data_IF_785447424998
#
_entry.id   IF_785447424998
#
_cell.length_a   1.000
_cell.length_b   1.000
_cell.length_c   1.000
_cell.angle_alpha   90.00
_cell.angle_beta   90.00
_cell.angle_gamma   90.00
#
_symmetry.space_group_name_H-M   'P 1'
#
loop_
_entity.id
_entity.type
_entity.pdbx_description
1 polymer ?
#
# COMPACT_ATOMS: atom_id res chain seq x y z
N UNK A 1 -8.17 -45.53 -19.49
CA UNK A 1 -8.29 -44.55 -19.43
C UNK A 1 -9.02 -44.01 -18.26
N UNK A 2 -8.59 -44.18 -16.84
CA UNK A 2 -8.97 -43.81 -15.96
C UNK A 2 -8.78 -42.39 -15.24
N UNK A 3 -9.29 -41.31 -15.63
CA UNK A 3 -9.10 -40.35 -14.86
C UNK A 3 -9.60 -40.32 -13.43
N UNK A 4 -9.09 -40.26 -12.57
CA UNK A 4 -9.23 -39.88 -11.09
C UNK A 4 -9.18 -38.68 -10.76
N UNK A 5 -10.56 -38.30 -11.11
CA UNK A 5 -11.39 -36.93 -10.43
C UNK A 5 -11.14 -36.68 -9.04
N UNK A 6 -10.19 -36.24 -8.62
CA UNK A 6 -10.19 -35.31 -7.72
C UNK A 6 -11.47 -34.44 -7.21
N UNK A 7 -12.73 -34.95 -6.43
CA UNK A 7 -14.19 -34.44 -6.63
C UNK A 7 -14.02 -32.84 -6.53
N UNK A 8 -15.24 -32.62 -7.74
CA UNK A 8 -15.20 -30.46 -7.43
C UNK A 8 -14.99 -30.17 -5.94
N UNK A 9 -15.63 -31.66 -4.95
CA UNK A 9 -16.40 -31.21 -3.48
C UNK A 9 -14.26 -30.77 -2.69
N UNK A 10 -13.59 -31.34 -2.96
CA UNK A 10 -12.69 -31.27 -2.71
C UNK A 10 -11.77 -29.80 -3.16
N UNK A 11 -12.12 -29.02 -4.15
CA UNK A 11 -11.98 -27.93 -4.88
C UNK A 11 -12.63 -26.94 -3.96
N UNK A 12 -14.20 -27.56 -3.87
CA UNK A 12 -15.12 -26.50 -2.67
C UNK A 12 -14.46 -26.15 -1.47
N UNK A 13 -14.20 -27.40 -0.93
CA UNK A 13 -13.27 -27.30 0.44
C UNK A 13 -12.48 -26.73 0.73
N UNK A 14 -11.71 -26.32 -0.52
CA UNK A 14 -10.08 -25.42 0.11
C UNK A 14 -10.80 -24.33 -0.09
N UNK A 15 -11.52 -24.09 -1.10
CA UNK A 15 -12.40 -22.70 -1.15
C UNK A 15 -12.73 -22.36 0.56
N UNK A 16 -13.77 -23.43 0.85
CA UNK A 16 -14.30 -22.98 2.23
C UNK A 16 -13.26 -23.26 3.53
N UNK A 17 -12.45 -23.69 3.49
CA UNK A 17 -11.08 -23.39 4.43
C UNK A 17 -10.60 -21.85 4.39
N UNK A 18 -10.26 -21.52 3.36
CA UNK A 18 -9.81 -20.32 3.08
C UNK A 18 -11.02 -19.26 3.28
N UNK A 19 -12.38 -19.59 3.45
CA UNK A 19 -13.37 -18.96 3.83
C UNK A 19 -13.45 -17.81 4.91
N UNK A 20 -12.90 -18.54 6.19
CA UNK A 20 -12.76 -18.13 7.94
C UNK A 20 -11.94 -16.97 8.22
N UNK A 21 -11.09 -16.84 7.08
CA UNK A 21 -9.95 -15.48 7.01
C UNK A 21 -10.39 -14.85 5.78
N UNK A 22 -11.07 -15.43 5.01
CA UNK A 22 -11.76 -14.13 3.93
C UNK A 22 -12.95 -13.42 4.53
N UNK A 23 -13.59 -13.96 5.38
CA UNK A 23 -14.56 -13.20 6.06
C UNK A 23 -14.32 -12.01 6.75
N UNK A 24 -12.82 -12.53 7.87
CA UNK A 24 -12.68 -11.34 8.87
C UNK A 24 -12.29 -10.13 8.26
N UNK A 25 -11.62 -9.54 7.33
CA UNK A 25 -10.87 -8.48 6.71
C UNK A 25 -11.88 -7.71 6.29
N UNK A 26 -12.74 -8.56 5.42
CA UNK A 26 -14.13 -8.05 4.67
C UNK A 26 -14.76 -7.48 5.60
N UNK A 27 -15.15 -8.01 6.78
CA UNK A 27 -16.32 -7.85 7.64
C UNK A 27 -15.58 -6.77 8.16
N UNK A 28 -14.49 -6.75 8.91
CA UNK A 28 -13.63 -5.28 9.73
C UNK A 28 -13.40 -3.84 8.46
N UNK A 29 -13.49 -4.22 7.41
CA UNK A 29 -13.62 -3.21 6.82
C UNK A 29 -15.23 -2.72 6.26
N UNK A 30 -16.18 -3.10 6.16
CA UNK A 30 -17.43 -3.45 6.48
C UNK A 30 -17.82 -3.18 7.92
N UNK A 31 -17.32 -3.01 8.93
CA UNK A 31 -17.72 -2.74 9.75
C UNK A 31 -17.00 -1.13 10.27
N UNK A 32 -15.90 -1.05 9.77
CA UNK A 32 -15.24 0.50 9.88
C UNK A 32 -16.22 1.11 8.99
N UNK A 33 -16.89 1.09 7.58
CA UNK A 33 -17.73 1.41 6.60
C UNK A 33 -19.07 2.11 7.63
N UNK A 34 -19.53 0.96 8.17
CA UNK A 34 -20.95 1.27 8.94
C UNK A 34 -20.41 2.11 10.31
N UNK A 35 -19.51 2.16 10.87
CA UNK A 35 -19.42 2.92 12.24
C UNK A 35 -18.94 4.37 11.28
N UNK A 36 -18.35 4.63 10.23
CA UNK A 36 -18.08 5.96 10.20
C UNK A 36 -19.51 6.48 9.45
N UNK A 37 -20.17 5.77 8.48
CA UNK A 37 -21.26 6.27 7.84
C UNK A 37 -22.61 6.40 8.70
N UNK A 38 -22.69 5.81 10.02
CA UNK A 38 -23.47 6.45 10.72
C UNK A 38 -22.94 7.38 11.80
N UNK A 39 -21.60 8.23 11.78
CA UNK A 39 -21.18 9.29 12.39
C UNK A 39 -21.38 10.40 11.35
N UNK A 40 -21.04 9.92 10.34
CA UNK A 40 -21.42 11.39 8.91
C UNK A 40 -23.09 11.38 8.73
N UNK A 41 -24.33 10.23 9.38
CA UNK A 41 -25.54 10.38 8.96
C UNK A 41 -25.45 10.10 6.96
N UNK A 42 -24.55 9.08 6.40
CA UNK A 42 -24.24 9.23 5.54
C UNK A 42 -26.18 8.44 4.32
N UNK A 43 -26.66 9.25 3.69
CA UNK A 43 -27.84 8.67 3.02
C UNK A 43 -28.20 6.76 2.91
N UNK A 44 -28.74 6.30 3.21
CA UNK A 44 -28.94 5.30 2.94
C UNK A 44 -28.99 4.37 1.52
N UNK A 45 -29.22 4.55 0.71
CA UNK A 45 -29.07 4.27 -0.72
C UNK A 45 -27.60 4.60 -1.37
N UNK A 46 -26.96 5.45 -0.87
CA UNK A 46 -25.58 5.83 -0.76
C UNK A 46 -24.47 4.43 -0.46
N UNK A 47 -24.86 4.42 1.21
CA UNK A 47 -24.41 3.62 2.05
C UNK A 47 -24.46 1.72 1.79
N UNK A 48 -25.83 1.49 0.59
CA UNK A 48 -26.15 0.54 0.69
C UNK A 48 -24.94 -0.17 -0.73
N UNK A 49 -24.68 1.04 -1.86
CA UNK A 49 -24.47 0.99 -3.01
C UNK A 49 -23.32 1.29 -2.77
N UNK A 50 -22.61 1.76 -1.41
CA UNK A 50 -20.87 1.60 -1.51
C UNK A 50 -20.55 0.59 -0.86
N UNK A 51 -21.37 -0.63 -0.06
CA UNK A 51 -20.42 -1.32 0.55
C UNK A 51 -20.38 -2.75 -0.42
N UNK A 52 -20.36 -3.21 -1.90
CA UNK A 52 -20.38 -4.12 -2.37
C UNK A 52 -19.93 -3.60 -3.85
N UNK A 53 -18.87 -4.09 -4.46
CA UNK A 53 -17.85 -3.97 -5.60
C UNK A 53 -19.17 -3.77 -6.61
N UNK A 54 -18.70 -2.93 -7.86
CA UNK A 54 -19.60 -2.79 -8.59
C UNK A 54 -18.90 -3.83 -9.92
N UNK A 55 -17.79 -4.30 -9.98
CA UNK A 55 -17.81 -5.42 -10.71
C UNK A 55 -16.99 -6.69 -9.92
N UNK A 56 -16.57 -7.75 -10.43
CA UNK A 56 -15.59 -8.86 -9.87
C UNK A 56 -15.50 -9.90 -11.01
N UNK A 57 -14.40 -10.22 -11.47
CA UNK A 57 -13.81 -10.77 -12.26
C UNK A 57 -12.92 -11.91 -11.78
N UNK A 58 -12.97 -13.30 -11.62
CA UNK A 58 -12.67 -14.39 -11.19
C UNK A 58 -11.97 -15.20 -12.57
N UNK A 59 -10.73 -15.17 -12.80
CA UNK A 59 -10.31 -15.93 -13.34
C UNK A 59 -9.61 -17.25 -13.60
N UNK A 60 -9.52 -18.57 -14.07
CA UNK A 60 -8.43 -19.51 -13.81
C UNK A 60 -7.67 -19.73 -15.13
N UNK A 61 -6.31 -20.25 -15.19
CA UNK A 61 -5.74 -20.05 -16.42
C UNK A 61 -4.69 -21.15 -15.80
N UNK A 62 -4.48 -22.67 -16.58
CA UNK A 62 -3.13 -23.52 -16.78
C UNK A 62 -1.75 -22.58 -16.67
N UNK A 63 -0.99 -23.24 -15.64
CA UNK A 63 0.37 -22.84 -15.40
C UNK A 63 1.27 -23.76 -15.56
N UNK A 64 2.65 -24.00 -16.09
CA UNK A 64 3.27 -25.36 -16.02
C UNK A 64 4.61 -24.63 -15.48
N UNK A 65 5.73 -24.98 -14.80
CA UNK A 65 6.89 -24.59 -14.65
C UNK A 65 8.34 -25.02 -15.39
N UNK A 66 7.74 -26.18 -16.09
CA UNK A 66 8.47 -27.06 -17.11
C UNK A 66 7.75 -27.89 -17.71
N UNK A 67 8.31 -27.75 -18.83
CA UNK A 67 7.51 -28.97 -19.95
C UNK A 67 7.40 -30.32 -19.15
N UNK A 68 8.36 -30.82 -18.61
CA UNK A 68 8.02 -32.27 -17.90
C UNK A 68 6.87 -31.85 -16.22
N UNK A 69 6.89 -31.32 -15.81
CA UNK A 69 5.84 -30.62 -15.04
C UNK A 69 4.57 -30.82 -15.16
N UNK A 70 3.50 -31.16 -14.16
CA UNK A 70 2.23 -31.28 -14.43
C UNK A 70 2.08 -29.76 -13.99
N UNK A 71 0.82 -29.59 -14.68
CA UNK A 71 -0.09 -28.55 -15.26
C UNK A 71 -0.93 -27.93 -13.77
N UNK A 72 -0.41 -27.03 -13.04
CA UNK A 72 -1.12 -26.37 -12.11
C UNK A 72 -2.17 -25.45 -12.31
N UNK A 73 -3.33 -25.50 -11.70
CA UNK A 73 -4.61 -24.41 -12.18
C UNK A 73 -4.59 -23.45 -11.44
N UNK A 74 -3.95 -22.05 -11.77
CA UNK A 74 -3.90 -21.15 -10.97
C UNK A 74 -4.98 -20.37 -11.45
N UNK A 75 -5.54 -19.22 -9.58
CA UNK A 75 -6.84 -18.52 -9.99
C UNK A 75 -6.00 -17.15 -9.69
N UNK A 76 -6.64 -16.18 -10.30
CA UNK A 76 -6.68 -14.61 -10.36
C UNK A 76 -7.92 -13.72 -10.28
N UNK A 77 -7.90 -12.70 -9.52
CA UNK A 77 -8.83 -12.18 -9.05
C UNK A 77 -8.67 -10.41 -9.71
N UNK A 78 -9.72 -9.92 -10.00
CA UNK A 78 -9.52 -8.92 -10.21
C UNK A 78 -10.93 -7.80 -9.78
N UNK A 79 -11.08 -7.10 -8.41
CA UNK A 79 -12.44 -6.56 -8.02
C UNK A 79 -12.19 -4.91 -8.37
N UNK A 80 -13.73 -4.47 -8.81
CA UNK A 80 -13.82 -2.91 -9.18
C UNK A 80 -14.48 -2.65 -8.44
N UNK A 81 -14.12 -1.59 -7.36
CA UNK A 81 -15.26 -1.12 -5.91
C UNK A 81 -16.32 -0.19 -7.16
N UNK A 82 -15.71 1.06 -7.11
CA UNK A 82 -16.83 2.46 -7.91
C UNK A 82 -16.26 2.73 -9.13
N UNK A 83 -16.77 2.81 -10.13
CA UNK A 83 -16.15 2.95 -11.80
C UNK A 83 -17.24 4.64 -11.91
N UNK A 84 -17.34 4.43 -11.55
CA UNK A 84 -18.41 6.21 -11.50
C UNK A 84 -17.49 7.42 -10.85
N UNK A 85 -16.19 7.15 -10.48
CA UNK A 85 -15.25 8.04 -10.22
C UNK A 85 -14.44 8.46 -10.80
N UNK A 86 -14.33 7.75 -12.01
CA UNK A 86 -13.33 7.77 -12.83
C UNK A 86 -12.45 6.21 -13.38
N UNK A 87 -11.58 5.92 -14.09
CA UNK A 87 -11.07 4.80 -14.10
C UNK A 87 -10.61 4.17 -12.85
N UNK A 88 -11.01 2.87 -12.25
CA UNK A 88 -10.32 2.35 -11.13
C UNK A 88 -8.81 2.04 -10.85
N UNK A 89 -8.57 1.80 -9.47
CA UNK A 89 -7.07 1.97 -9.57
C UNK A 89 -6.63 1.00 -8.46
N UNK A 90 -5.84 0.02 -8.71
CA UNK A 90 -4.86 -0.45 -7.86
C UNK A 90 -3.89 -1.65 -8.49
N UNK A 91 -3.39 -2.21 -7.23
CA UNK A 91 -2.05 -3.05 -7.40
C UNK A 91 -2.96 -4.50 -7.14
N UNK A 92 -1.94 -5.27 -8.11
CA UNK A 92 -2.04 -6.48 -7.85
C UNK A 92 -1.10 -7.27 -6.93
N UNK A 93 -1.51 -8.55 -6.29
CA UNK A 93 -1.05 -8.85 -5.79
C UNK A 93 -0.66 -10.36 -6.02
N UNK A 94 0.65 -11.02 -5.59
CA UNK A 94 0.61 -12.14 -6.17
C UNK A 94 1.40 -12.87 -4.15
N UNK A 95 0.44 -13.86 -3.70
CA UNK A 95 0.60 -14.57 -2.66
C UNK A 95 -0.19 -16.05 -2.77
N UNK A 96 0.57 -16.65 -1.83
CA UNK A 96 -0.86 -18.11 -2.30
C UNK A 96 -2.30 -18.26 -1.08
N UNK A 97 -2.15 -17.34 -0.71
CA UNK A 97 -3.58 -16.80 0.00
C UNK A 97 -4.46 -15.57 -0.42
N UNK A 98 -4.23 -15.51 -1.32
CA UNK A 98 -5.39 -14.22 -2.26
C UNK A 98 -6.50 -14.88 -2.61
N UNK A 99 -6.93 -13.93 -2.40
CA UNK A 99 -8.56 -14.70 -2.11
C UNK A 99 -9.66 -13.70 -2.60
N UNK A 100 -10.95 -13.76 -2.77
CA UNK A 100 -11.62 -12.98 -3.04
C UNK A 100 -12.02 -12.25 -2.35
N UNK A 101 -12.17 -12.41 -1.10
CA UNK A 101 -12.56 -11.67 0.23
C UNK A 101 -11.57 -10.32 0.52
N UNK A 102 -10.45 -10.76 0.52
CA UNK A 102 -9.25 -10.36 0.40
C UNK A 102 -9.17 -9.04 -0.31
N UNK A 103 -9.60 -9.42 -1.75
CA UNK A 103 -8.85 -8.43 -2.92
C UNK A 103 -10.28 -7.66 -2.54
N UNK A 104 -11.42 -7.36 -2.51
CA UNK A 104 -12.80 -7.42 -2.45
C UNK A 104 -12.44 -5.84 -1.47
N UNK A 105 -12.02 -6.41 0.12
CA UNK A 105 -12.18 -5.02 0.94
C UNK A 105 -10.88 -4.68 0.42
N UNK A 106 -9.69 -4.64 0.09
CA UNK A 106 -8.39 -4.01 -0.64
C UNK A 106 -8.76 -3.09 -1.43
N UNK A 107 -9.92 -3.25 -2.31
CA UNK A 107 -10.41 -2.60 -3.37
C UNK A 107 -11.66 -1.80 -3.01
N UNK A 108 -12.35 -1.51 -2.04
CA UNK A 108 -12.87 -0.80 -1.06
C UNK A 108 -11.95 0.32 -0.69
N UNK A 109 -11.08 -0.05 0.26
CA UNK A 109 -10.20 0.69 0.88
C UNK A 109 -9.22 2.15 -0.12
N UNK A 110 -9.06 1.08 -1.61
CA UNK A 110 -8.29 2.20 -2.19
C UNK A 110 -9.52 3.24 -3.11
N UNK A 111 -11.08 2.80 -3.28
CA UNK A 111 -11.40 3.85 -3.89
C UNK A 111 -11.68 4.94 -1.98
N UNK A 112 -11.84 4.69 -1.03
CA UNK A 112 -11.39 5.47 0.22
C UNK A 112 -10.22 6.42 -0.06
N UNK A 113 -8.98 5.81 -0.34
CA UNK A 113 -8.24 6.38 -0.45
C UNK A 113 -7.62 7.29 -1.42
N UNK A 114 -8.75 7.07 -2.41
CA UNK A 114 -8.82 8.00 -3.66
C UNK A 114 -9.23 9.40 -3.33
N UNK A 115 -10.55 8.59 -3.03
CA UNK A 115 -11.28 10.01 -2.37
C UNK A 115 -10.96 10.75 -1.63
N UNK A 116 -10.70 10.54 -0.53
CA UNK A 116 -9.90 11.42 1.14
C UNK A 116 -8.82 12.58 0.66
N UNK A 117 -8.35 12.22 -0.39
CA UNK A 117 -7.29 12.56 -1.37
C UNK A 117 -7.85 13.67 -2.76
N UNK A 118 -9.06 13.09 -3.05
CA UNK A 118 -9.46 14.10 -3.77
C UNK A 118 -9.57 13.59 -5.59
N UNK A 119 -8.82 12.85 -5.76
CA UNK A 119 -8.04 11.42 -7.11
C UNK A 119 -9.27 11.19 -7.88
N UNK A 120 -9.33 11.24 -9.16
CA UNK A 120 -10.82 10.75 -10.02
C UNK A 120 -10.38 9.80 -10.46
N UNK A 121 -9.88 8.51 -9.50
CA UNK A 121 -10.16 6.80 -9.13
C UNK A 121 -11.47 6.80 -8.27
N UNK A 122 -11.58 5.49 -8.88
CA UNK A 122 -12.36 3.88 -8.24
C UNK A 122 -11.25 3.73 -7.81
N UNK A 123 -11.86 3.16 -6.88
CA UNK A 123 -10.67 1.48 -6.28
C UNK A 123 -10.98 0.51 -6.97
N UNK A 124 -9.74 -0.30 -7.32
CA UNK A 124 -10.02 -1.78 -7.38
C UNK A 124 -8.61 -2.49 -7.22
N UNK A 125 -8.87 -3.98 -6.60
CA UNK A 125 -7.34 -4.75 -6.44
C UNK A 125 -7.56 -5.61 -7.73
N UNK A 126 -6.45 -6.46 -7.38
CA UNK A 126 -6.29 -7.68 -8.10
C UNK A 126 -4.99 -8.65 -7.18
N UNK A 127 -5.30 -9.84 -7.85
CA UNK A 127 -4.40 -10.56 -7.24
C UNK A 127 -4.10 -11.53 -7.76
N UNK A 128 -3.26 -12.86 -7.80
CA UNK A 128 -3.33 -14.35 -8.19
C UNK A 128 -2.90 -15.35 -7.05
N UNK A 129 -3.26 -16.15 -6.76
CA UNK A 129 -3.39 -17.02 -5.90
C UNK A 129 -2.30 -18.01 -6.04
N UNK A 130 -0.47 -17.46 -6.10
CA UNK A 130 0.05 -18.28 -6.26
C UNK A 130 1.69 -17.45 -5.44
N UNK A 131 2.51 -18.74 -4.74
CA UNK A 131 3.54 -17.91 -4.29
C UNK A 131 4.52 -17.01 -5.03
N UNK A 132 5.04 -16.38 -5.03
CA UNK A 132 5.80 -15.77 -6.00
C UNK A 132 7.41 -15.67 -5.93
N UNK A 133 7.66 -16.57 -4.37
CA UNK A 133 9.12 -17.03 -3.99
C UNK A 133 9.79 -17.68 -5.01
N UNK A 134 9.40 -19.24 -5.07
CA UNK A 134 9.83 -20.02 -5.51
C UNK A 134 10.04 -19.78 -7.22
N UNK A 135 9.31 -18.46 -7.71
CA UNK A 135 9.40 -18.63 -9.62
C UNK A 135 10.34 -18.03 -9.84
N UNK A 136 10.89 -18.43 -10.67
CA UNK A 136 11.99 -18.65 -11.58
C UNK A 136 11.34 -16.93 -12.41
N UNK A 137 12.22 -15.90 -12.86
CA UNK A 137 11.92 -14.74 -13.57
C UNK A 137 11.37 -14.74 -14.54
N UNK A 138 11.40 -16.30 -15.63
CA UNK A 138 10.95 -16.64 -16.62
C UNK A 138 9.17 -17.04 -16.55
N UNK A 139 9.17 -17.53 -15.05
CA UNK A 139 8.15 -18.40 -15.05
C UNK A 139 6.88 -17.14 -14.24
N UNK A 140 7.33 -16.16 -13.43
CA UNK A 140 6.73 -15.02 -12.91
C UNK A 140 5.97 -14.32 -14.16
N UNK A 141 7.00 -14.29 -15.34
CA UNK A 141 6.45 -13.74 -16.37
C UNK A 141 5.43 -14.04 -17.53
N UNK A 142 5.75 -15.74 -17.83
CA UNK A 142 4.53 -16.38 -17.92
C UNK A 142 3.04 -15.82 -17.41
N UNK A 143 3.13 -16.03 -15.54
CA UNK A 143 2.30 -16.36 -14.99
C UNK A 143 1.53 -14.84 -15.15
N UNK A 144 1.89 -13.47 -15.30
CA UNK A 144 1.89 -12.10 -15.18
C UNK A 144 1.30 -12.25 -16.78
N UNK A 145 1.88 -12.49 -17.83
CA UNK A 145 1.21 -11.99 -19.33
C UNK A 145 -0.40 -12.99 -19.09
N UNK A 146 0.14 -14.59 -18.81
CA UNK A 146 -1.61 -14.97 -18.89
C UNK A 146 -2.23 -14.37 -17.98
N UNK A 147 -2.45 -14.36 -16.58
CA UNK A 147 -3.36 -13.12 -16.42
C UNK A 147 -3.63 -11.72 -16.67
N UNK A 148 -2.63 -11.34 -17.08
CA UNK A 148 -3.12 -10.07 -18.24
C UNK A 148 -3.75 -10.11 -19.27
N UNK A 149 -3.62 -11.34 -20.01
CA UNK A 149 -4.73 -11.29 -20.89
C UNK A 149 -5.91 -11.59 -20.67
N UNK A 150 -6.24 -12.33 -19.35
CA UNK A 150 -7.55 -12.73 -19.14
C UNK A 150 -8.47 -11.34 -18.40
N UNK A 151 -7.73 -10.26 -18.08
CA UNK A 151 -8.22 -9.26 -17.18
C UNK A 151 -8.13 -7.73 -18.55
N UNK A 152 -7.66 -8.23 -20.06
CA UNK A 152 -8.22 -7.63 -21.12
C UNK A 152 -9.30 -6.91 -21.21
N UNK A 153 -10.48 -7.78 -21.10
CA UNK A 153 -11.89 -7.37 -21.36
C UNK A 153 -12.59 -5.55 -20.20
N UNK A 154 -11.48 -5.81 -18.99
CA UNK A 154 -11.55 -4.79 -18.34
C UNK A 154 -10.67 -4.04 -17.58
N UNK A 155 -9.88 -4.09 -17.93
CA UNK A 155 -8.29 -2.88 -18.11
C UNK A 155 -8.71 -2.24 -19.20
N UNK A 156 -7.97 -1.08 -18.76
CA UNK A 156 -7.32 -0.49 -20.14
C UNK A 156 -6.74 0.92 -19.27
N UNK A 157 -6.48 2.13 -20.08
CA UNK A 157 -5.94 3.69 -19.78
C UNK A 157 -7.06 4.81 -18.98
N UNK A 158 -8.54 4.51 -19.56
CA UNK A 158 -9.35 5.06 -18.95
C UNK A 158 -10.54 4.07 -18.36
N UNK A 159 -10.39 2.60 -17.71
CA UNK A 159 -11.04 1.92 -17.04
C UNK A 159 -10.82 1.45 -16.29
N UNK A 160 -9.19 1.25 -16.19
CA UNK A 160 -8.71 0.02 -14.59
C UNK A 160 -7.27 0.06 -15.24
N UNK A 161 -6.66 0.43 -14.09
CA UNK A 161 -5.44 0.66 -14.01
C UNK A 161 -4.27 0.12 -12.75
N UNK A 162 -3.68 -0.71 -13.13
CA UNK A 162 -3.12 -1.53 -12.31
C UNK A 162 -1.70 -1.12 -11.84
N UNK A 163 -1.74 -1.60 -10.46
CA UNK A 163 0.04 -1.14 -10.15
C UNK A 163 0.35 -2.34 -9.45
N UNK A 164 1.91 -1.99 -8.81
CA UNK A 164 2.51 -2.89 -7.80
C UNK A 164 2.15 -3.27 -6.79
N UNK A 165 1.47 -4.59 -6.19
CA UNK A 165 1.48 -4.74 -4.44
C UNK A 165 2.67 -5.99 -3.94
N UNK A 166 1.96 -6.76 -3.13
CA UNK A 166 3.43 -7.69 -2.32
C UNK A 166 3.03 -8.56 -3.75
N UNK A 167 4.57 -9.07 -3.50
CA UNK A 167 4.45 -10.49 -4.83
C UNK A 167 5.29 -9.80 -6.10
N UNK A 168 4.76 -8.44 -6.19
CA UNK A 168 5.01 -8.14 -7.83
C UNK A 168 5.69 -6.88 -7.91
N UNK A 169 6.18 -6.12 -8.92
CA UNK A 169 6.90 -5.27 -8.70
C UNK A 169 7.34 -4.15 -10.43
N UNK A 170 7.68 -3.34 -10.54
CA UNK A 170 8.27 -2.84 -11.71
C UNK A 170 8.30 -3.56 -12.93
N UNK A 171 9.14 -4.65 -12.56
CA UNK A 171 9.45 -5.47 -14.35
C UNK A 171 7.96 -6.14 -14.08
N UNK A 172 7.34 -6.48 -13.25
CA UNK A 172 5.84 -7.20 -13.48
C UNK A 172 4.59 -6.21 -14.37
N UNK A 173 5.07 -4.73 -13.75
CA UNK A 173 3.89 -3.65 -14.17
C UNK A 173 4.73 -3.71 -16.04
N UNK A 174 5.76 -3.83 -16.05
CA UNK A 174 6.33 -3.82 -17.64
C UNK A 174 5.96 -5.09 -18.90
N UNK A 175 5.91 -5.65 -17.92
CA UNK A 175 5.08 -6.96 -18.57
C UNK A 175 4.04 -7.39 -18.78
N UNK A 176 2.98 -6.48 -17.63
CA UNK A 176 1.33 -5.97 -17.96
C UNK A 176 0.95 -5.07 -19.10
N UNK A 177 2.12 -3.91 -19.44
CA UNK A 177 2.16 -2.93 -20.41
C UNK A 177 2.59 -3.27 -21.70
N UNK A 178 3.25 -4.26 -21.79
CA UNK A 178 4.27 -4.94 -22.74
C UNK A 178 3.54 -5.63 -23.54
N UNK A 179 2.05 -6.49 -22.31
CA UNK A 179 0.56 -7.67 -23.61
C UNK A 179 0.07 -7.02 -23.55
N UNK A 180 -0.78 -5.71 -23.07
CA UNK A 180 -1.80 -5.30 -23.58
C UNK A 180 -1.70 -4.13 -24.58
N UNK A 181 -0.28 -3.71 -24.85
CA UNK A 181 0.29 -2.81 -25.79
C UNK A 181 0.27 -3.80 -26.95
N UNK A 182 0.76 -4.70 -26.91
CA UNK A 182 0.64 -6.09 -27.95
C UNK A 182 -0.62 -5.95 -28.79
N UNK A 183 -1.36 -6.59 -27.95
CA UNK A 183 -2.79 -6.84 -27.93
C UNK A 183 -3.41 -5.72 -28.70
N UNK A 184 -3.60 -4.25 -28.06
CA UNK A 184 -4.03 -3.18 -28.53
C UNK A 184 -3.13 -2.39 -30.07
N UNK A 185 -2.18 -3.33 -30.16
CA UNK A 185 -1.23 -2.68 -31.47
C UNK A 185 -0.61 -1.18 -31.42
N UNK A 186 -0.44 -0.85 -29.88
CA UNK A 186 0.21 0.40 -29.85
C UNK A 186 0.59 0.34 -28.84
N UNK A 187 1.89 1.36 -28.16
CA UNK A 187 2.00 1.22 -27.06
C UNK A 187 1.06 2.46 -25.78
N UNK A 188 1.32 1.60 -25.00
CA UNK A 188 0.03 1.94 -23.80
C UNK A 188 0.71 2.18 -22.44
N UNK A 189 1.48 3.64 -22.26
CA UNK A 189 2.41 3.69 -21.14
C UNK A 189 1.56 3.87 -19.54
N UNK A 190 0.09 4.43 -20.09
CA UNK A 190 -1.27 4.75 -19.18
C UNK A 190 -1.44 3.54 -19.00
N UNK A 191 -1.49 2.35 -19.43
CA UNK A 191 -1.90 1.16 -18.62
C UNK A 191 -2.05 0.92 -17.20
N UNK A 192 -0.83 0.91 -16.79
CA UNK A 192 -0.18 0.64 -15.28
C UNK A 192 0.20 2.12 -15.07
N UNK A 193 0.67 1.73 -13.66
CA UNK A 193 1.43 2.77 -13.03
C UNK A 193 2.31 1.94 -11.69
N UNK A 194 3.48 2.52 -11.04
CA UNK A 194 4.61 1.86 -10.69
C UNK A 194 5.66 0.90 -11.89
N UNK A 195 5.63 1.60 -12.93
CA UNK A 195 6.85 0.59 -14.06
C UNK A 195 8.16 1.03 -13.86
N UNK A 196 9.14 0.56 -14.36
CA UNK A 196 10.56 1.07 -14.67
C UNK A 196 10.27 2.81 -15.62
N UNK A 197 11.33 3.56 -14.37
CA UNK A 197 11.43 5.14 -14.89
C UNK A 197 11.49 5.29 -16.79
N UNK A 198 12.87 4.56 -16.98
CA UNK A 198 12.93 4.00 -18.09
C UNK A 198 11.40 3.94 -19.53
N UNK A 199 10.74 3.33 -18.99
CA UNK A 199 9.08 2.69 -19.53
C UNK A 199 8.29 3.82 -19.21
N UNK A 200 8.51 5.49 -18.63
CA UNK A 200 7.77 6.13 -18.26
C UNK A 200 7.11 6.11 -17.02
N UNK A 201 7.86 5.64 -16.03
CA UNK A 201 7.34 5.18 -14.38
C UNK A 201 7.71 6.53 -13.50
N UNK A 202 7.47 7.07 -12.72
CA UNK A 202 7.42 8.27 -11.81
C UNK A 202 8.38 7.84 -11.00
N UNK A 203 9.83 9.06 -11.33
CA UNK A 203 10.90 9.34 -10.56
C UNK A 203 10.71 9.53 -8.82
N UNK A 204 9.76 9.89 -8.66
CA UNK A 204 9.45 10.33 -6.93
C UNK A 204 8.47 9.10 -6.83
N UNK A 205 7.95 7.81 -7.36
CA UNK A 205 7.27 6.98 -6.74
C UNK A 205 7.29 6.04 -5.40
N UNK A 206 8.88 6.25 -4.85
CA UNK A 206 9.60 5.60 -4.08
C UNK A 206 9.60 6.39 -3.01
N UNK A 207 9.94 7.76 -3.00
CA UNK A 207 9.34 8.64 -1.87
C UNK A 207 8.13 9.05 -1.26
N UNK A 208 7.53 9.21 -2.40
CA UNK A 208 6.00 9.73 -2.30
C UNK A 208 4.95 9.65 -0.98
N UNK A 209 5.26 8.13 -0.94
CA UNK A 209 4.32 7.93 0.38
C UNK A 209 4.79 7.82 1.56
N UNK A 210 5.96 8.34 2.40
CA UNK A 210 6.98 8.77 2.99
C UNK A 210 6.38 10.61 3.17
N UNK A 211 6.84 11.22 2.16
CA UNK A 211 6.73 12.63 2.23
C UNK A 211 5.76 12.51 2.48
N UNK A 212 4.54 12.04 1.63
CA UNK A 212 3.03 12.53 1.70
C UNK A 212 2.60 12.08 3.80
N UNK A 213 3.03 11.22 4.06
CA UNK A 213 2.95 11.16 5.47
C UNK A 213 3.41 12.31 6.46
N UNK A 214 4.55 12.69 5.73
CA UNK A 214 5.06 13.79 6.55
C UNK A 214 4.50 15.40 6.95
N UNK A 215 4.17 15.51 5.20
CA UNK A 215 3.36 16.68 4.67
C UNK A 215 1.66 16.70 5.64
N UNK A 216 1.22 15.92 5.68
CA UNK A 216 -0.04 15.52 6.75
C UNK A 216 0.55 15.51 7.72
N UNK A 217 1.34 15.15 8.33
CA UNK A 217 1.81 14.86 9.71
C UNK A 217 2.23 16.88 10.07
N UNK A 218 2.73 17.44 9.28
CA UNK A 218 2.66 18.91 9.55
C UNK A 218 1.67 19.36 9.31
N UNK A 219 0.71 19.14 8.87
CA UNK A 219 -0.97 19.93 9.06
C UNK A 219 -1.22 19.52 10.39
N UNK A 220 -1.05 18.71 10.35
CA UNK A 220 -1.91 18.02 11.81
C UNK A 220 -1.47 18.40 13.29
N UNK A 221 0.47 18.67 13.19
CA UNK A 221 0.96 19.40 14.33
C UNK A 221 0.33 20.91 14.40
N UNK A 222 0.42 21.59 13.04
CA UNK A 222 -0.21 23.04 12.93
C UNK A 222 -1.83 23.21 13.52
N UNK A 223 -2.53 22.17 13.45
CA UNK A 223 -3.70 22.06 13.98
C UNK A 223 -4.02 22.28 14.97
N UNK A 224 -3.13 21.14 15.67
CA UNK A 224 -3.07 21.22 17.32
C UNK A 224 -2.42 22.49 17.94
N UNK A 225 -1.79 23.82 17.22
CA UNK A 225 -1.04 24.69 17.35
C UNK A 225 0.21 24.35 17.61
N UNK A 226 1.06 23.62 17.29
CA UNK A 226 2.18 22.55 18.18
C UNK A 226 3.12 22.79 16.38
N UNK A 227 4.57 23.25 16.20
CA UNK A 227 5.31 23.04 15.04
C UNK A 227 5.87 22.00 14.73
N UNK A 228 5.87 21.37 13.88
CA UNK A 228 6.59 19.87 13.13
C UNK A 228 7.92 20.31 12.90
N UNK A 229 8.58 21.60 12.85
CA UNK A 229 10.54 22.10 13.27
C UNK A 229 10.50 21.90 14.20
N UNK A 230 11.22 21.58 14.42
CA UNK A 230 12.74 21.24 16.07
C UNK A 230 11.74 19.63 16.62
N UNK A 231 10.32 19.66 16.30
CA UNK A 231 9.34 18.37 16.93
C UNK A 231 10.65 17.24 16.78
N UNK A 232 10.19 16.24 17.70
CA UNK A 232 10.86 14.73 18.83
C UNK A 232 9.54 13.48 17.28
N UNK A 233 10.28 12.92 16.44
CA UNK A 233 9.79 11.87 15.88
C UNK A 233 10.64 10.85 15.99
N UNK A 234 9.38 9.48 16.23
CA UNK A 234 9.59 8.10 16.22
C UNK A 234 9.63 7.50 14.84
N UNK A 235 10.15 6.94 14.37
CA UNK A 235 9.83 5.85 13.03
C UNK A 235 9.87 4.58 13.55
N UNK A 236 8.83 4.14 13.18
CA UNK A 236 9.09 2.22 13.05
C UNK A 236 9.12 2.03 11.80
N UNK A 237 10.38 1.29 11.59
CA UNK A 237 10.36 0.46 10.14
C UNK A 237 10.96 1.69 9.10
N UNK A 238 12.42 0.78 9.02
CA UNK A 238 12.87 1.92 8.17
C UNK A 238 13.49 1.37 6.61
N UNK A 239 12.03 0.67 6.38
CA UNK A 239 11.56 0.60 4.97
C UNK A 239 11.33 1.53 3.88
N UNK A 240 11.17 1.49 2.94
CA UNK A 240 10.52 2.16 1.43
C UNK A 240 9.93 3.67 2.65
N UNK A 241 9.25 3.37 3.31
CA UNK A 241 8.11 4.43 4.26
C UNK A 241 8.45 4.97 4.83
N UNK A 242 8.95 4.35 5.89
CA UNK A 242 9.96 4.88 6.83
C UNK A 242 11.26 5.83 6.87
N UNK A 243 11.86 5.58 5.83
CA UNK A 243 13.02 5.60 5.58
C UNK A 243 12.68 7.31 4.48
N UNK A 244 11.75 7.62 3.28
CA UNK A 244 11.73 8.22 3.21
C UNK A 244 10.41 9.54 4.23
N UNK A 245 9.89 9.02 4.87
CA UNK A 245 9.24 9.89 6.37
C UNK A 245 10.92 10.44 7.19
N UNK A 246 11.72 9.68 7.29
CA UNK A 246 12.87 9.84 8.07
C UNK A 246 13.44 11.49 6.75
N UNK A 247 13.68 10.91 6.13
CA UNK A 247 14.37 12.05 5.33
C UNK A 247 13.76 13.29 5.54
N UNK A 248 12.33 13.31 4.71
CA UNK A 248 11.58 14.31 4.59
C UNK A 248 11.34 15.02 6.33
N UNK A 249 11.19 14.48 7.25
CA UNK A 249 11.63 15.13 8.81
C UNK A 249 12.10 15.81 8.96
N UNK A 250 13.74 15.32 8.44
CA UNK A 250 14.86 15.76 9.01
C UNK A 250 15.02 16.90 7.94
N UNK A 251 14.67 17.26 6.62
CA UNK A 251 14.91 18.44 5.91
C UNK A 251 13.75 19.13 6.17
N UNK A 252 12.51 18.90 6.99
CA UNK A 252 11.77 20.26 7.53
C UNK A 252 11.91 20.75 8.78
N UNK A 253 13.30 20.16 9.18
CA UNK A 253 13.99 20.29 10.65
C UNK A 253 13.21 20.18 11.95
N UNK A 254 13.10 18.50 11.69
CA UNK A 254 12.15 18.02 12.35
C UNK A 254 13.26 17.15 13.14
N UNK A 255 14.11 16.77 14.36
CA UNK A 255 14.67 15.95 14.95
C UNK A 255 13.81 14.19 15.44
N UNK A 256 14.70 13.81 14.39
CA UNK A 256 14.33 12.35 14.20
C UNK A 256 15.26 11.24 15.26
N UNK A 257 14.25 11.39 16.32
CA UNK A 257 15.07 10.60 17.90
C UNK A 257 15.17 9.60 17.37
N UNK A 258 15.00 8.53 16.97
CA UNK A 258 14.93 6.86 16.95
C UNK A 258 13.72 6.80 15.22
N UNK A 259 14.77 5.33 15.21
CA UNK A 259 14.42 4.86 13.82
C UNK A 259 14.53 2.98 14.29
N UNK A 260 13.99 1.93 13.82
CA UNK A 260 14.36 0.86 13.76
C UNK A 260 13.80 0.20 12.77
N UNK A 261 14.64 -1.56 12.09
CA UNK A 261 14.38 -2.16 10.92
C UNK A 261 14.06 -3.66 11.59
N UNK A 262 14.30 -4.26 10.97
CA UNK A 262 14.18 -5.87 11.76
C UNK A 262 15.87 -6.37 12.10
N UNK A 263 16.45 -5.57 11.85
CA UNK A 263 18.22 -6.10 12.93
C UNK A 263 18.15 -5.50 13.85
N UNK A 264 17.39 -4.62 14.62
CA UNK A 264 17.09 -3.53 15.78
C UNK A 264 16.97 -1.96 15.48
N UNK A 265 17.17 -1.65 16.54
CA UNK A 265 16.31 0.42 16.42
C UNK A 265 17.88 0.96 17.26
N UNK A 266 17.98 2.15 16.79
CA UNK A 266 18.99 3.55 16.99
C UNK A 266 17.97 4.62 17.55
N UNK A 267 18.65 5.01 18.97
CA UNK A 267 18.26 6.11 19.33
C UNK A 267 19.39 7.34 19.19
N UNK A 268 18.99 8.31 18.84
CA UNK A 268 19.44 9.72 19.72
C UNK A 268 18.53 11.13 20.15
N UNK A 269 18.61 11.10 21.11
CA UNK A 269 17.92 12.30 21.61
C UNK A 269 18.10 13.34 21.20
N UNK A 270 19.17 14.17 20.83
CA UNK A 270 19.61 15.22 19.84
C UNK A 270 18.82 15.20 18.35
N UNK A 271 18.83 14.38 17.64
CA UNK A 271 18.44 13.79 16.26
C UNK A 271 19.57 12.97 15.93
N UNK A 272 18.88 11.89 15.13
CA UNK A 272 20.07 11.49 13.88
C UNK A 272 20.13 12.09 12.57
N UNK A 273 21.47 12.12 12.47
CA UNK A 273 21.86 13.09 11.18
C UNK A 273 21.17 11.81 9.71
N UNK A 274 20.21 11.77 9.20
CA UNK A 274 19.80 10.75 8.55
C UNK A 274 20.31 10.59 7.11
N UNK A 275 20.89 11.60 6.20
CA UNK A 275 21.98 11.27 5.55
C UNK A 275 22.69 10.55 5.66
N UNK A 276 23.57 10.75 6.88
CA UNK A 276 24.55 9.68 7.05
C UNK A 276 23.89 7.98 7.27
N UNK A 277 22.81 8.17 7.92
CA UNK A 277 21.65 6.42 8.09
C UNK A 277 21.67 6.57 6.53
N UNK A 278 21.61 6.87 5.72
CA UNK A 278 21.37 6.82 4.14
C UNK A 278 22.57 5.67 3.66
N UNK A 279 23.50 6.23 4.35
CA UNK A 279 25.18 5.55 3.60
C UNK A 279 25.36 4.60 4.34
N UNK A 280 24.93 4.57 5.96
CA UNK A 280 24.87 3.13 6.70
C UNK A 280 24.62 2.34 6.18
N UNK A 281 23.03 2.42 6.28
CA UNK A 281 22.40 1.23 5.23
C UNK A 281 22.57 0.86 4.06
N UNK A 282 23.53 1.73 3.25
CA UNK A 282 23.88 1.20 1.91
C UNK A 282 24.85 -0.04 1.68
N UNK A 283 25.46 0.15 3.26
CA UNK A 283 26.91 -0.52 3.16
C UNK A 283 26.42 -2.07 4.25
N UNK A 284 25.22 -1.67 5.06
CA UNK A 284 25.27 -2.66 6.48
C UNK A 284 23.78 -2.88 5.86
N UNK A 285 23.45 -4.02 6.63
CA UNK A 285 21.42 -4.46 6.15
C UNK A 285 20.77 -4.01 6.80
N UNK A 286 20.96 -3.55 8.24
CA UNK A 286 20.29 -2.45 9.38
C UNK A 286 20.63 -1.60 9.90
N UNK A 287 19.52 -0.71 10.70
CA UNK A 287 20.34 0.52 11.23
C UNK A 287 20.99 0.72 12.08
N UNK A 288 20.75 -1.11 12.66
CA UNK A 288 21.96 -1.06 14.15
C UNK A 288 23.30 -1.00 13.90
N UNK A 289 23.85 -0.30 15.08
CA UNK A 289 25.14 -0.23 14.79
C UNK A 289 25.78 1.08 13.73
N UNK A 290 24.92 2.06 13.72
CA UNK A 290 24.77 3.12 13.05
C UNK A 290 25.76 4.31 14.08
N UNK A 291 26.53 4.76 13.91
CA UNK A 291 27.84 5.52 14.82
C UNK A 291 27.31 6.85 15.51
N UNK A 292 25.98 7.08 14.85
CA UNK A 292 25.31 8.28 15.18
C UNK A 292 24.62 8.39 15.79
N UNK A 293 24.03 7.60 16.84
CA UNK A 293 23.02 7.09 17.71
C UNK A 293 23.36 5.93 18.52
N UNK A 294 22.65 5.92 19.55
CA UNK A 294 23.19 4.21 20.11
C UNK A 294 22.30 3.06 19.81
N UNK A 295 22.40 1.88 20.10
CA UNK A 295 21.36 1.06 20.08
C UNK A 295 20.45 0.57 21.12
N UNK A 296 19.17 0.89 20.55
CA UNK A 296 18.18 0.50 21.00
C UNK A 296 17.63 -0.30 21.40
N UNK A 297 17.46 -1.04 22.97
CA UNK A 297 17.36 -2.60 23.33
C UNK A 297 15.78 -2.58 23.36
N UNK A 298 14.97 -1.29 23.44
CA UNK A 298 13.70 -1.07 24.30
C UNK A 298 12.40 -0.92 22.80
N UNK A 299 11.25 -1.48 23.57
CA UNK A 299 10.03 -0.88 22.51
C UNK A 299 9.79 0.62 21.77
N UNK A 300 10.16 0.48 20.64
CA UNK A 300 10.39 2.06 19.88
C UNK A 300 9.19 2.55 19.54
N UNK A 301 8.32 2.04 19.51
CA UNK A 301 6.61 2.36 19.78
C UNK A 301 6.31 3.46 21.09
N UNK A 302 6.68 3.10 22.42
CA UNK A 302 6.76 3.23 23.96
C UNK A 302 7.61 4.77 24.35
N UNK A 303 9.01 5.50 22.99
CA UNK A 303 9.70 6.51 23.18
C UNK A 303 8.90 7.32 23.34
N UNK A 304 8.90 8.29 23.94
CA UNK A 304 7.92 9.99 24.57
C UNK A 304 8.40 10.48 23.09
N UNK A 305 7.75 10.81 22.27
CA UNK A 305 7.65 12.24 21.45
C UNK A 305 6.70 13.10 20.56
N UNK A 306 7.03 13.87 19.95
CA UNK A 306 5.97 14.24 19.35
C UNK A 306 5.11 13.80 18.04
N UNK A 307 5.57 12.97 17.47
CA UNK A 307 5.23 12.29 16.38
C UNK A 307 5.53 11.23 16.42
N UNK A 308 5.07 10.30 16.36
CA UNK A 308 4.73 8.73 16.25
C UNK A 308 4.64 8.63 14.95
N UNK A 309 5.76 7.55 13.69
CA UNK A 309 5.01 6.91 12.26
C UNK A 309 5.88 5.53 12.74
N UNK A 310 4.19 5.01 12.91
CA UNK A 310 4.34 3.58 12.52
C UNK A 310 4.38 3.14 10.85
N UNK A 311 5.59 2.67 10.61
CA UNK A 311 5.71 2.28 8.86
C UNK A 311 6.30 1.03 8.71
N UNK A 312 6.30 0.13 9.39
CA UNK A 312 6.64 -1.44 9.36
C UNK A 312 5.10 -2.09 8.62
N UNK A 313 4.81 -3.08 9.78
CA UNK A 313 3.74 -3.83 9.53
C UNK A 313 2.18 -3.31 10.19
N UNK A 314 1.20 -3.86 9.78
CA UNK A 314 -0.16 -3.84 10.40
C UNK A 314 0.02 -4.60 11.74
N UNK A 315 -1.26 -3.72 12.57
CA UNK A 315 -1.57 -4.40 13.91
C UNK A 315 -0.51 -4.71 15.21
N UNK A 316 0.41 -3.58 15.11
CA UNK A 316 1.84 -3.52 15.46
C UNK A 316 0.87 -2.25 16.76
N UNK A 317 0.21 -1.36 16.94
CA UNK A 317 -0.38 -1.08 18.17
C UNK A 317 -1.77 -1.77 18.65
N UNK A 318 -2.01 -1.99 19.43
CA UNK A 318 -3.02 -2.78 20.31
C UNK A 318 -3.28 -2.23 21.54
N UNK A 319 -4.56 -2.75 22.09
CA UNK A 319 -4.62 -2.60 23.58
C UNK A 319 -3.92 -2.55 24.50
N UNK A 320 -2.67 -3.27 24.01
CA UNK A 320 -2.10 -4.33 25.11
C UNK A 320 -0.48 -2.71 25.23
N UNK A 321 -0.31 -2.37 24.02
CA UNK A 321 0.46 -1.52 24.19
C UNK A 321 -0.22 0.10 23.92
N UNK A 322 -0.88 0.02 23.51
CA UNK A 322 -1.74 1.68 23.39
C UNK A 322 -1.37 2.81 24.48
N UNK A 323 -1.85 2.12 25.63
CA UNK A 323 -1.57 2.84 27.02
C UNK A 323 -0.30 3.55 27.19
N UNK A 324 0.52 3.04 26.62
CA UNK A 324 2.25 3.23 27.09
C UNK A 324 2.53 3.86 25.92
N UNK A 325 2.17 4.42 24.43
CA UNK A 325 1.95 5.52 23.31
C UNK A 325 1.99 6.95 24.10
N UNK A 326 3.34 7.75 23.91
CA UNK A 326 2.89 9.44 24.61
C UNK A 326 3.42 10.03 23.13
N UNK A 327 2.80 10.35 22.29
CA UNK A 327 2.72 11.37 21.40
C UNK A 327 1.64 12.43 21.03
N UNK A 328 2.03 13.12 20.51
CA UNK A 328 1.03 14.11 20.52
C UNK A 328 0.32 13.87 19.27
N UNK A 329 0.73 12.93 17.83
CA UNK A 329 0.36 12.97 16.63
C UNK A 329 0.80 11.25 16.25
N UNK A 330 0.03 10.65 15.62
CA UNK A 330 0.13 9.49 15.27
C UNK A 330 0.35 9.40 13.91
N UNK A 331 0.81 9.22 12.81
CA UNK A 331 0.62 9.10 11.44
C UNK A 331 1.00 7.63 10.77
N UNK A 332 -0.19 7.23 10.33
CA UNK A 332 -0.53 5.93 10.18
C UNK A 332 0.36 5.30 8.60
N UNK A 333 2.24 5.34 8.71
CA UNK A 333 2.13 5.07 7.44
C UNK A 333 2.51 3.87 7.11
N UNK A 334 2.28 2.89 8.17
CA UNK A 334 1.86 1.26 7.72
C UNK A 334 0.14 1.14 7.31
N UNK A 335 -0.36 -0.04 6.31
CA UNK A 335 -1.43 0.04 6.27
C UNK A 335 -2.21 -0.59 7.99
N UNK A 336 -3.15 -0.26 8.28
CA UNK A 336 -3.80 -0.85 9.63
C UNK A 336 -2.71 -1.27 10.78
N UNK A 337 -2.05 -0.09 11.03
CA UNK A 337 -1.02 -0.43 12.04
C UNK A 337 -1.84 -0.49 13.80
N UNK A 338 -3.07 0.25 13.75
CA UNK A 338 -3.78 0.69 14.55
C UNK A 338 -4.87 -0.21 15.02
N UNK A 339 -5.15 -1.36 16.09
CA UNK A 339 -6.23 -1.85 15.94
C UNK A 339 -7.25 -1.12 16.40
N UNK A 340 -8.59 -1.46 16.58
CA UNK A 340 -9.76 -0.19 16.57
C UNK A 340 -9.96 0.14 18.22
N UNK A 341 -9.70 -0.82 18.70
CA UNK A 341 -9.52 -0.76 20.41
C UNK A 341 -8.72 0.30 20.89
N UNK A 342 -7.10 -0.46 20.10
CA UNK A 342 -6.15 1.19 20.04
C UNK A 342 -6.45 2.40 20.05
N UNK A 343 -7.29 2.43 19.10
CA UNK A 343 -7.45 3.96 18.20
C UNK A 343 -8.47 4.62 19.03
N UNK A 344 -9.29 3.93 20.07
CA UNK A 344 -10.46 4.57 21.03
C UNK A 344 -9.14 4.53 22.31
N UNK A 345 -8.75 3.56 22.63
CA UNK A 345 -7.39 4.77 23.56
C UNK A 345 -6.58 5.41 23.63
N UNK A 346 -6.20 5.49 22.59
CA UNK A 346 -5.10 6.96 21.78
C UNK A 346 -5.35 7.78 21.99
N UNK A 347 -7.50 8.12 21.25
CA UNK A 347 -7.73 9.16 20.91
C UNK A 347 -8.95 9.71 22.98
N UNK A 348 -8.87 8.86 23.44
CA UNK A 348 -9.11 9.11 24.96
C UNK A 348 -7.64 9.82 25.65
N UNK A 349 -6.79 8.89 25.48
CA UNK A 349 -5.64 9.93 25.55
C UNK A 349 -4.88 11.24 24.85
N UNK A 350 -5.89 11.67 24.47
CA UNK A 350 -5.50 12.98 23.42
C UNK A 350 -5.02 12.86 22.38
N UNK A 351 -4.31 11.44 21.85
CA UNK A 351 -3.31 11.57 20.28
C UNK A 351 -4.48 11.80 19.30
N UNK A 352 -3.82 13.02 18.25
CA UNK A 352 -4.61 13.03 17.09
C UNK A 352 -3.64 11.97 16.12
N UNK A 353 -4.93 11.00 15.58
CA UNK A 353 -4.24 10.10 14.72
C UNK A 353 -4.78 10.42 13.30
N UNK A 354 -3.69 10.20 12.42
CA UNK A 354 -4.08 10.67 10.80
C UNK A 354 -3.95 9.12 10.42
N UNK A 355 -5.28 8.50 9.92
CA UNK A 355 -5.35 7.13 9.78
C UNK A 355 -4.79 6.91 7.91
N UNK A 356 -4.45 5.59 8.36
CA UNK A 356 -3.39 5.15 6.91
C UNK A 356 -3.95 5.42 5.78
N UNK A 357 -5.53 5.56 5.57
CA UNK A 357 -5.79 5.40 4.21
C UNK A 357 -5.69 7.56 3.71
N UNK A 358 -5.47 8.07 4.92
CA UNK A 358 -5.08 9.68 4.35
C UNK A 358 -3.13 9.56 4.96
N UNK A 359 -2.28 8.95 5.44
CA UNK A 359 -1.32 9.59 5.42
C UNK A 359 -0.25 8.34 4.43
N UNK A 360 -0.95 7.68 4.09
CA UNK A 360 -0.02 6.62 3.19
C UNK A 360 -0.36 6.89 1.94
N UNK A 361 -1.13 7.82 1.42
CA UNK A 361 -1.80 7.95 -0.01
C UNK A 361 -0.82 8.85 -0.82
N UNK A 362 0.21 9.52 -0.26
CA UNK A 362 1.25 9.78 -0.89
C UNK A 362 1.82 8.97 -2.32
N UNK A 363 1.30 7.43 -1.95
CA UNK A 363 1.75 6.73 -2.81
C UNK A 363 1.15 6.46 -4.08
N UNK A 364 -0.83 6.64 -4.51
CA UNK A 364 -1.69 6.38 -4.70
C UNK A 364 -1.76 8.24 -5.58
N UNK A 365 -1.16 9.47 -4.88
CA UNK A 365 -1.11 10.44 -5.90
C UNK A 365 0.29 10.16 -6.60
N UNK A 366 1.11 10.11 -6.41
CA UNK A 366 2.62 9.54 -7.28
C UNK A 366 1.96 9.24 -8.43
N UNK A 367 0.82 7.69 -8.00
CA UNK A 367 0.53 7.34 -9.16
C UNK A 367 0.03 7.85 -10.32
N UNK A 368 -0.96 8.26 -9.73
CA UNK A 368 -2.00 9.52 -10.55
C UNK A 368 -1.18 10.44 -11.52
N UNK A 369 -0.60 10.53 -11.13
CA UNK A 369 1.15 11.78 -11.65
C UNK A 369 1.94 10.93 -12.65
N UNK A 370 2.37 9.81 -12.37
CA UNK A 370 2.32 8.71 -13.60
C UNK A 370 1.59 8.58 -14.76
N UNK A 371 0.13 8.77 -14.02
CA UNK A 371 -0.86 8.26 -15.10
C UNK A 371 -0.97 9.49 -15.69
N UNK A 372 -1.40 10.54 -15.23
CA UNK A 372 -1.16 11.88 -16.24
C UNK A 372 -0.57 12.21 -17.09
N UNK A 373 0.96 12.19 -16.32
CA UNK A 373 2.01 12.18 -17.46
C UNK A 373 2.12 11.14 -19.04
N UNK A 374 2.02 10.15 -18.69
CA UNK A 374 1.48 9.18 -19.35
C UNK A 374 0.82 9.42 -20.27
N UNK A 375 -0.33 9.74 -20.13
CA UNK A 375 -1.62 10.20 -21.08
C UNK A 375 -1.56 11.23 -21.67
N UNK A 376 -0.92 12.23 -21.32
CA UNK A 376 -0.39 13.39 -21.59
C UNK A 376 0.89 13.57 -22.67
N UNK A 377 1.72 12.36 -22.61
CA UNK A 377 2.88 11.90 -23.61
C UNK A 377 3.91 13.40 -22.91
N UNK A 378 3.78 14.01 -21.74
CA UNK A 378 4.81 15.04 -20.99
C UNK A 378 5.35 14.06 -19.71
N UNK A 379 6.62 14.68 -19.35
CA UNK A 379 7.66 14.39 -18.01
C UNK A 379 7.26 15.92 -17.29
N UNK A 380 6.69 15.89 -16.02
CA UNK A 380 7.05 16.68 -15.20
C UNK A 380 8.54 16.90 -14.52
N UNK A 381 9.12 17.76 -14.50
CA UNK A 381 10.38 17.48 -13.31
C UNK A 381 10.21 17.28 -12.16
N UNK A 382 11.04 16.93 -11.25
CA UNK A 382 10.92 15.74 -9.74
C UNK A 382 10.80 17.35 -8.92
N UNK A 383 10.68 17.87 -8.55
CA UNK A 383 10.63 19.66 -8.12
C UNK A 383 8.82 19.98 -8.28
N UNK A 384 8.34 19.67 -9.26
CA UNK A 384 7.01 19.67 -9.57
C UNK A 384 6.63 18.71 -9.42
N UNK A 385 6.70 17.96 -9.41
CA UNK A 385 5.96 16.09 -8.76
C UNK A 385 5.60 16.43 -7.51
N UNK A 386 7.08 16.66 -6.44
CA UNK A 386 7.07 16.68 -5.08
C UNK A 386 5.84 17.95 -4.81
N UNK A 387 5.61 19.53 -5.34
CA UNK A 387 5.45 20.17 -5.34
C UNK A 387 3.61 19.93 -5.51
N UNK A 388 3.56 19.22 -6.35
CA UNK A 388 1.42 18.81 -6.74
C UNK A 388 1.65 17.21 -6.11
N UNK A 389 2.77 17.20 -5.19
CA UNK A 389 2.45 15.98 -4.15
C UNK A 389 1.77 16.69 -3.11
N UNK A 390 2.43 17.46 -2.48
CA UNK A 390 2.17 18.68 -0.98
C UNK A 390 0.89 18.57 -1.31
N UNK A 391 0.44 19.39 -2.31
CA UNK A 391 -0.66 19.94 -2.87
C UNK A 391 -1.46 19.23 -2.27
N UNK A 392 -1.65 17.99 -3.13
CA UNK A 392 -2.38 17.14 -3.01
C UNK A 392 -3.00 16.43 -1.57
N UNK A 393 -1.41 16.28 -0.74
CA UNK A 393 -1.80 15.70 0.43
C UNK A 393 -2.04 16.72 1.55
#
# INVERSE_FOLDING_TARGET
FFFTQKPAYAMLRSLVGSEMCIRDRYKEVIKQYDEVSNLINLDSNIRERLKLPQRSLVVTFPFRRDEYDDVETVVGYRVQHVLSMGPTKGGIRYAPNVNLGEVTALAILMSWKSAIVGLPYGGAKGGVAIDPNPLTRAEKQRVTRRYTAELLPIIGVDKDIPAPDLGTDEQTMAWIMDTYSNFVGSPQPGIVTGKPVSLGGSITRRESTGRGAVAVGQAAMEKIGKNYKDSRVVIQGFGNVGRYAALDSYERGAKVIAVNDLGGAVFNKDGLNIPELFKHIAKNPSVKGFEGGEDYEGEILEIECDVLIPAAVGGVITSSNAEKIKTNVLIEGANSPTTLNADKILRENGVMIIPDILANAGGITASYFEWVQNTQNYLWKETELHEKLIDVM
#
